data_IF_544601825648
#
_entry.id   IF_544601825648
#
_cell.length_a   1.000
_cell.length_b   1.000
_cell.length_c   1.000
_cell.angle_alpha   90.00
_cell.angle_beta   90.00
_cell.angle_gamma   90.00
#
_symmetry.space_group_name_H-M   'P 1'
#
loop_
_entity.id
_entity.type
_entity.pdbx_description
1 polymer ?
#
# COMPACT_ATOMS: atom_id res chain seq x y z
N UNK A 1 35.09 -44.79 95.68
CA UNK A 1 34.07 -43.94 95.41
C UNK A 1 33.90 -43.88 93.85
N UNK A 2 33.09 -44.37 92.84
CA UNK A 2 32.25 -44.24 92.03
C UNK A 2 33.46 -43.14 91.10
N UNK A 3 33.37 -43.76 89.47
CA UNK A 3 32.75 -44.39 88.54
C UNK A 3 33.54 -44.08 87.34
N UNK A 4 33.31 -45.45 86.74
CA UNK A 4 33.76 -45.80 84.90
C UNK A 4 33.31 -45.05 84.54
N UNK A 5 33.55 -44.62 83.15
CA UNK A 5 33.03 -45.10 81.82
C UNK A 5 33.77 -44.00 80.71
N UNK A 6 34.81 -45.08 80.07
CA UNK A 6 33.72 -45.58 78.58
C UNK A 6 34.61 -44.41 77.47
N UNK A 7 35.74 -45.49 76.88
CA UNK A 7 36.09 -45.28 75.00
C UNK A 7 35.27 -44.60 74.31
N UNK A 8 36.20 -43.83 73.13
CA UNK A 8 35.43 -43.64 71.93
C UNK A 8 36.47 -42.85 71.29
N UNK A 9 37.89 -43.31 70.92
CA UNK A 9 38.16 -43.08 69.49
C UNK A 9 37.54 -42.34 68.07
N UNK A 10 37.05 -41.49 67.99
CA UNK A 10 36.47 -41.02 66.36
C UNK A 10 37.46 -40.81 65.91
N UNK A 11 37.89 -41.96 64.91
CA UNK A 11 38.89 -40.96 63.74
C UNK A 11 37.82 -40.17 62.58
N UNK A 12 38.58 -38.82 62.50
CA UNK A 12 38.02 -38.28 61.58
C UNK A 12 38.79 -38.51 60.31
N UNK A 13 37.85 -39.32 59.13
CA UNK A 13 38.27 -39.23 57.84
C UNK A 13 38.06 -38.40 57.46
N UNK A 14 39.04 -37.74 56.52
CA UNK A 14 39.15 -36.57 55.25
C UNK A 14 38.70 -37.15 54.20
N UNK A 15 37.59 -37.16 53.67
CA UNK A 15 37.19 -37.62 52.29
C UNK A 15 37.55 -36.20 51.44
N UNK A 16 38.02 -36.10 50.62
CA UNK A 16 38.48 -34.84 49.35
C UNK A 16 37.52 -35.32 48.50
N UNK A 17 36.11 -34.17 48.60
CA UNK A 17 35.11 -34.67 47.89
C UNK A 17 35.86 -33.63 46.34
N UNK A 18 36.65 -33.91 45.08
CA UNK A 18 36.07 -33.51 44.03
C UNK A 18 35.37 -32.82 43.84
N UNK A 19 34.38 -32.00 44.22
CA UNK A 19 33.15 -31.46 43.46
C UNK A 19 33.97 -30.55 42.31
N UNK A 20 33.48 -31.20 40.84
CA UNK A 20 33.37 -30.31 39.92
C UNK A 20 32.72 -28.97 39.90
N UNK A 21 33.29 -28.24 40.00
CA UNK A 21 32.44 -26.83 39.40
C UNK A 21 31.97 -26.57 38.28
N UNK A 22 31.02 -27.22 37.71
CA UNK A 22 29.86 -26.98 37.00
C UNK A 22 29.74 -25.46 36.38
N UNK A 23 29.93 -25.13 36.03
CA UNK A 23 30.14 -23.19 35.52
C UNK A 23 28.55 -23.11 34.89
N UNK A 24 27.90 -22.66 35.88
CA UNK A 24 26.41 -22.30 35.09
C UNK A 24 26.69 -21.63 33.83
N UNK A 25 26.71 -22.41 32.64
CA UNK A 25 26.23 -21.72 31.53
C UNK A 25 24.97 -21.26 31.52
N UNK A 26 24.82 -20.21 32.09
CA UNK A 26 23.70 -19.46 31.89
C UNK A 26 23.08 -18.66 30.00
N UNK A 27 23.65 -20.10 29.35
CA UNK A 27 22.47 -19.81 27.63
C UNK A 27 21.17 -19.79 28.26
N UNK A 28 20.48 -18.35 28.71
CA UNK A 28 19.08 -18.03 28.41
C UNK A 28 19.04 -18.39 27.73
N UNK A 29 17.49 -19.89 27.94
CA UNK A 29 17.18 -20.74 27.20
C UNK A 29 15.72 -19.21 26.62
N UNK A 30 16.13 -18.72 25.42
CA UNK A 30 14.94 -17.98 24.72
C UNK A 30 13.73 -18.93 24.14
N UNK A 31 13.79 -20.05 24.45
CA UNK A 31 12.52 -20.99 23.95
C UNK A 31 12.04 -20.93 25.05
N UNK A 32 10.98 -19.49 25.00
CA UNK A 32 9.75 -19.95 24.89
C UNK A 32 8.64 -18.67 24.42
N UNK A 33 8.59 -18.26 23.33
CA UNK A 33 7.54 -17.81 22.21
C UNK A 33 7.04 -19.39 22.11
N UNK A 34 5.70 -18.93 22.61
CA UNK A 34 4.82 -20.29 22.78
C UNK A 34 4.28 -20.22 21.30
N UNK A 35 4.59 -21.35 20.50
CA UNK A 35 4.71 -21.66 19.38
C UNK A 35 3.38 -22.09 18.76
N UNK A 36 2.24 -21.27 18.46
CA UNK A 36 0.57 -21.42 17.87
C UNK A 36 0.82 -21.85 16.41
N UNK A 37 1.28 -22.70 15.63
CA UNK A 37 0.90 -23.28 14.76
C UNK A 37 0.00 -22.57 14.24
N UNK A 38 -0.25 -21.71 13.32
CA UNK A 38 -1.12 -21.26 12.13
C UNK A 38 -1.74 -19.99 12.49
N UNK A 39 -1.05 -19.25 12.55
CA UNK A 39 -1.02 -17.81 13.01
C UNK A 39 -1.45 -17.34 11.67
N UNK A 40 -2.69 -16.79 10.77
CA UNK A 40 -3.03 -16.52 9.92
C UNK A 40 -3.19 -15.00 9.61
N UNK A 41 -2.63 -14.20 8.65
CA UNK A 41 -2.68 -12.75 9.31
C UNK A 41 -2.72 -12.28 7.57
N UNK A 42 -4.20 -12.04 7.65
CA UNK A 42 -5.55 -11.49 6.71
C UNK A 42 -5.21 -9.78 6.68
N UNK A 43 -5.85 -9.08 5.30
CA UNK A 43 -6.11 -8.04 5.09
C UNK A 43 -7.21 -7.24 6.65
N UNK A 44 -6.88 -6.20 6.90
CA UNK A 44 -7.84 -5.71 8.08
C UNK A 44 -7.50 -6.24 9.21
N UNK A 45 -6.82 -6.98 9.37
CA UNK A 45 -6.33 -7.23 10.92
C UNK A 45 -5.54 -6.50 11.84
N UNK A 46 -5.63 -6.62 13.14
CA UNK A 46 -5.32 -5.37 13.87
C UNK A 46 -3.58 -6.09 14.34
N UNK A 47 -3.06 -5.26 14.51
CA UNK A 47 -1.79 -5.44 14.47
C UNK A 47 -1.19 -4.73 15.80
N UNK A 48 0.05 -5.13 16.53
CA UNK A 48 0.86 -4.66 17.57
C UNK A 48 1.80 -4.16 17.70
N UNK A 49 2.32 -3.00 17.62
CA UNK A 49 3.84 -2.77 17.91
C UNK A 49 3.71 -1.79 19.08
N UNK A 50 4.91 -2.08 19.84
CA UNK A 50 4.86 -1.97 21.39
C UNK A 50 2.74 -1.69 21.76
N UNK A 51 2.68 -0.95 21.95
CA UNK A 51 1.43 0.08 22.86
C UNK A 51 0.63 0.05 21.60
N UNK A 52 1.56 0.59 20.30
CA UNK A 52 0.56 1.20 19.14
C UNK A 52 -0.72 0.05 18.19
N UNK A 53 -1.40 0.20 18.29
CA UNK A 53 -2.26 -0.23 17.33
C UNK A 53 -2.98 0.27 16.10
N UNK A 54 -2.75 -1.02 14.63
CA UNK A 54 -2.81 -0.66 13.52
C UNK A 54 -3.61 -1.57 12.83
N UNK A 55 -3.85 -1.60 11.48
CA UNK A 55 -4.25 -2.93 10.61
C UNK A 55 -3.19 -3.27 9.70
N UNK A 56 -3.47 -3.97 9.43
CA UNK A 56 -2.75 -4.75 7.86
C UNK A 56 -3.53 -4.20 6.63
N UNK A 57 -2.84 -3.25 6.14
CA UNK A 57 -3.51 -2.74 4.89
C UNK A 57 -3.27 -3.77 3.52
N UNK A 58 -2.05 -4.88 3.75
CA UNK A 58 -2.35 -5.34 2.12
C UNK A 58 -1.47 -6.84 2.72
N UNK A 59 -1.85 -7.98 2.12
CA UNK A 59 -1.04 -9.22 1.93
C UNK A 59 -0.41 -9.36 0.94
N UNK A 60 0.70 -9.23 0.50
CA UNK A 60 1.49 -10.23 -0.34
C UNK A 60 1.93 -11.46 -0.16
N UNK A 61 0.82 -12.38 -0.28
CA UNK A 61 0.74 -14.03 -0.14
C UNK A 61 2.15 -14.97 -1.07
N UNK A 62 2.92 -14.14 -2.15
CA UNK A 62 4.10 -14.75 -3.04
C UNK A 62 5.35 -14.65 -2.44
N UNK A 63 5.49 -13.31 -1.50
CA UNK A 63 6.63 -13.22 -0.59
C UNK A 63 6.08 -13.06 1.18
N UNK A 64 5.24 -13.63 1.21
CA UNK A 64 5.06 -13.42 2.82
C UNK A 64 5.51 -12.02 3.58
N UNK A 65 5.11 -10.61 2.81
CA UNK A 65 4.82 -9.79 3.17
C UNK A 65 3.08 -9.56 3.33
N UNK A 66 3.24 -8.77 4.54
CA UNK A 66 2.70 -7.39 4.64
C UNK A 66 2.59 -5.91 4.56
N UNK A 67 2.04 -5.32 4.16
CA UNK A 67 1.74 -3.74 4.64
C UNK A 67 1.07 -3.10 5.55
N UNK A 68 1.63 -2.17 6.09
CA UNK A 68 0.96 -1.23 7.67
C UNK A 68 1.44 0.39 7.08
N UNK A 69 1.00 1.13 7.72
CA UNK A 69 1.63 2.06 7.48
C UNK A 69 3.08 2.21 8.65
N UNK A 70 3.56 3.23 8.17
CA UNK A 70 5.52 2.98 8.76
C UNK A 70 5.53 3.98 9.83
N UNK A 71 4.42 4.50 10.19
CA UNK A 71 4.38 5.54 11.63
C UNK A 71 3.72 4.78 12.91
N UNK A 72 2.93 3.27 12.35
CA UNK A 72 3.26 2.42 13.41
C UNK A 72 4.46 2.18 14.30
N UNK A 73 5.83 2.21 13.96
CA UNK A 73 6.49 1.66 13.81
C UNK A 73 7.48 2.66 14.79
N UNK A 74 8.47 2.54 15.70
CA UNK A 74 8.94 3.44 16.46
C UNK A 74 10.45 3.35 16.17
N UNK A 75 10.99 2.79 16.16
CA UNK A 75 12.33 2.17 16.49
C UNK A 75 13.11 1.68 15.41
N UNK A 76 14.75 1.23 15.51
CA UNK A 76 15.05 0.86 13.86
C UNK A 76 14.62 -0.54 13.26
N UNK A 77 15.44 -1.06 12.23
CA UNK A 77 14.94 -2.22 11.59
C UNK A 77 14.72 -3.17 12.22
N UNK A 78 14.19 -4.31 12.09
CA UNK A 78 13.70 -5.17 12.73
C UNK A 78 12.63 -5.40 14.08
N UNK A 79 12.16 -4.56 13.95
CA UNK A 79 11.06 -4.32 15.12
C UNK A 79 9.66 -5.06 15.04
N UNK A 80 9.18 -5.74 16.14
CA UNK A 80 8.49 -7.21 15.99
C UNK A 80 7.12 -6.57 15.57
N UNK A 81 6.61 -6.88 14.73
CA UNK A 81 5.10 -6.98 14.78
C UNK A 81 4.08 -8.14 15.63
N UNK A 82 3.26 -7.66 15.57
CA UNK A 82 2.45 -8.68 16.71
C UNK A 82 1.09 -9.05 16.58
N UNK A 83 0.54 -9.94 16.40
CA UNK A 83 -0.88 -9.93 16.08
C UNK A 83 -1.15 -10.81 17.59
N UNK A 84 -2.52 -10.28 18.32
CA UNK A 84 -3.12 -10.99 19.73
C UNK A 84 -1.89 -11.55 20.28
N UNK A 85 -1.08 -10.57 20.61
CA UNK A 85 0.74 -11.12 21.22
C UNK A 85 1.16 -11.97 20.66
N UNK A 86 1.24 -12.24 19.79
CA UNK A 86 1.98 -13.43 19.18
C UNK A 86 2.83 -13.13 18.07
N UNK A 87 4.12 -12.72 17.82
CA UNK A 87 4.97 -12.38 17.32
C UNK A 87 4.62 -12.87 15.47
N UNK A 88 4.63 -11.88 14.76
CA UNK A 88 3.82 -12.71 13.32
C UNK A 88 5.01 -12.16 12.52
N UNK A 89 5.90 -10.70 12.78
CA UNK A 89 7.24 -10.57 11.85
C UNK A 89 7.63 -9.63 12.19
N UNK A 90 8.53 -8.79 11.01
CA UNK A 90 9.44 -7.95 11.14
C UNK A 90 9.21 -7.21 10.41
N UNK A 91 9.39 -5.26 11.07
CA UNK A 91 10.14 -4.48 10.27
C UNK A 91 11.14 -4.69 9.24
N UNK A 92 11.10 -3.88 8.11
CA UNK A 92 12.07 -3.97 7.22
C UNK A 92 13.05 -3.11 7.48
N UNK A 93 12.60 -1.83 7.64
CA UNK A 93 13.39 -0.80 8.34
C UNK A 93 12.68 0.08 9.40
N UNK A 94 13.34 1.12 9.45
CA UNK A 94 13.36 1.66 10.58
C UNK A 94 11.76 2.46 10.46
N UNK A 95 10.86 2.77 11.61
CA UNK A 95 10.48 3.40 12.00
C UNK A 95 10.13 4.75 11.57
N UNK A 96 10.78 5.33 12.20
CA UNK A 96 11.40 6.99 12.18
C UNK A 96 10.94 7.58 10.81
N UNK A 97 9.71 8.31 10.93
CA UNK A 97 9.73 9.42 9.79
C UNK A 97 10.30 10.66 10.43
N UNK A 98 11.51 10.47 9.51
CA UNK A 98 11.91 12.15 9.14
C UNK A 98 11.08 13.05 8.60
N UNK A 99 11.03 14.52 9.09
CA UNK A 99 9.75 15.43 8.53
C UNK A 99 10.41 15.69 7.56
N UNK A 100 11.35 15.65 6.79
CA UNK A 100 11.45 15.12 5.09
C UNK A 100 10.76 14.62 4.27
N UNK A 101 10.40 13.31 5.03
CA UNK A 101 9.52 12.39 4.31
C UNK A 101 8.01 11.86 4.64
N UNK A 102 7.43 12.64 4.90
CA UNK A 102 6.24 12.75 5.51
C UNK A 102 5.01 12.14 4.48
N UNK A 103 5.86 11.62 3.45
CA UNK A 103 4.63 11.08 2.13
C UNK A 103 5.28 9.76 1.95
N UNK A 104 5.77 9.05 2.75
CA UNK A 104 6.51 7.81 2.95
C UNK A 104 6.24 7.30 3.72
N UNK A 105 4.94 6.64 4.42
CA UNK A 105 4.21 6.45 5.35
C UNK A 105 3.77 4.73 4.76
N UNK A 106 4.75 3.64 4.25
CA UNK A 106 4.24 2.36 4.04
C UNK A 106 5.60 2.00 4.80
N UNK A 107 5.37 0.46 5.68
CA UNK A 107 5.82 -0.74 5.81
C UNK A 107 5.82 -1.78 5.83
N UNK A 108 6.73 -2.40 5.00
CA UNK A 108 6.93 -3.43 4.46
C UNK A 108 7.20 -4.41 5.83
N UNK A 109 6.71 -5.63 6.41
CA UNK A 109 6.39 -6.51 7.28
C UNK A 109 6.93 -7.79 6.75
N UNK A 110 8.44 -8.42 6.91
CA UNK A 110 8.34 -9.48 6.91
C UNK A 110 7.63 -10.89 7.73
N UNK A 111 6.75 -11.34 7.66
CA UNK A 111 6.35 -12.50 7.90
C UNK A 111 7.10 -13.33 8.41
N UNK A 112 7.07 -13.87 9.48
CA UNK A 112 7.86 -15.42 9.98
C UNK A 112 7.25 -16.49 9.17
N UNK A 113 8.59 -17.53 9.26
CA UNK A 113 8.53 -18.80 8.17
C UNK A 113 6.80 -19.47 8.90
N UNK A 114 6.74 -19.56 10.05
CA UNK A 114 5.47 -20.59 10.45
C UNK A 114 4.20 -19.64 10.59
N UNK A 115 4.03 -18.34 10.33
CA UNK A 115 3.41 -17.27 9.87
C UNK A 115 2.18 -17.71 8.46
N UNK A 116 1.12 -17.77 8.28
CA UNK A 116 0.18 -17.68 7.14
C UNK A 116 0.46 -16.65 6.37
N UNK A 117 1.01 -15.96 5.75
CA UNK A 117 -0.06 -14.45 4.37
C UNK A 117 -1.37 -15.42 4.26
N UNK A 118 -2.44 -14.34 4.52
CA UNK A 118 -3.84 -14.94 4.89
C UNK A 118 -4.07 -14.13 3.55
N UNK A 119 -5.54 -13.76 3.41
CA UNK A 119 -6.19 -12.94 2.05
C UNK A 119 -6.20 -11.70 2.37
N UNK A 120 -6.58 -11.00 1.03
CA UNK A 120 -6.68 -9.93 1.01
C UNK A 120 -8.58 -9.72 0.82
N UNK A 121 -9.21 -9.35 2.11
CA UNK A 121 -10.52 -9.86 2.23
C UNK A 121 -11.31 -8.50 2.09
N UNK A 122 -11.15 -7.51 2.01
CA UNK A 122 -11.74 -6.18 1.49
C UNK A 122 -11.15 -5.47 0.22
N UNK A 123 -10.12 -5.65 -0.53
CA UNK A 123 -9.81 -5.31 -1.69
C UNK A 123 -9.47 -6.37 -2.68
N UNK A 124 -9.35 -7.94 -2.58
CA UNK A 124 -8.59 -8.74 -3.15
C UNK A 124 -7.78 -8.10 -3.68
N UNK A 125 -6.79 -9.16 -4.18
CA UNK A 125 -5.27 -8.83 -4.42
C UNK A 125 -5.03 -7.82 -5.79
N UNK A 126 -5.75 -7.55 -6.39
CA UNK A 126 -5.83 -6.44 -7.45
C UNK A 126 -4.99 -4.71 -6.68
N UNK A 127 -4.11 -4.54 -7.32
CA UNK A 127 -3.81 -3.25 -7.03
C UNK A 127 -3.78 -2.48 -7.61
N UNK A 128 -4.53 -1.21 -7.69
CA UNK A 128 -4.85 -0.24 -8.78
C UNK A 128 -3.77 0.22 -9.24
N UNK A 129 -3.19 0.43 -10.71
CA UNK A 129 -2.45 1.28 -11.10
C UNK A 129 -2.39 2.55 -10.98
N UNK A 130 -1.36 3.18 -10.00
CA UNK A 130 -1.60 4.60 -9.41
C UNK A 130 -1.56 5.56 -10.54
N UNK A 131 -1.04 5.80 -11.15
CA UNK A 131 -0.77 6.49 -12.28
C UNK A 131 -2.25 6.84 -13.14
N UNK A 132 -2.99 6.31 -12.68
CA UNK A 132 -4.86 5.84 -13.73
C UNK A 132 -5.83 6.34 -12.17
N UNK A 133 -5.38 7.03 -11.41
CA UNK A 133 -6.17 7.76 -10.18
C UNK A 133 -6.32 8.86 -10.87
N UNK A 134 -7.65 9.18 -10.52
CA UNK A 134 -8.10 11.01 -10.96
C UNK A 134 -9.31 11.10 -9.68
N UNK A 135 -9.15 12.44 -9.79
CA UNK A 135 -10.77 12.98 -9.02
C UNK A 135 -11.99 12.62 -9.39
N UNK A 136 -12.90 12.37 -8.10
CA UNK A 136 -13.87 11.91 -8.57
C UNK A 136 -14.23 10.81 -7.93
N UNK A 137 -13.39 9.54 -8.58
CA UNK A 137 -13.40 8.43 -7.96
C UNK A 137 -13.26 8.04 -6.58
N UNK A 138 -14.40 7.22 -6.08
CA UNK A 138 -14.67 6.48 -4.85
C UNK A 138 -13.77 5.76 -4.45
N UNK A 139 -13.40 5.87 -2.94
CA UNK A 139 -13.09 5.50 -2.05
C UNK A 139 -13.18 5.01 -0.95
N UNK A 140 -13.05 3.53 -0.82
CA UNK A 140 -13.71 3.23 0.65
C UNK A 140 -12.62 2.65 1.55
N UNK A 141 -12.84 2.59 2.93
CA UNK A 141 -11.67 2.16 3.79
C UNK A 141 -11.84 1.61 5.14
N UNK A 142 -11.67 0.49 5.40
CA UNK A 142 -12.33 -0.14 7.40
C UNK A 142 -11.68 0.64 7.91
N UNK A 143 -12.81 0.85 8.77
CA UNK A 143 -12.50 1.36 9.88
C UNK A 143 -12.91 0.52 11.27
N UNK A 144 -11.59 -0.17 11.61
CA UNK A 144 -12.16 -1.37 12.81
C UNK A 144 -12.92 -0.88 14.07
N UNK A 145 -12.34 0.14 14.53
CA UNK A 145 -13.37 0.35 16.25
C UNK A 145 -14.84 1.03 15.98
N UNK A 146 -14.64 1.46 14.26
CA UNK A 146 -16.59 1.71 13.56
C UNK A 146 -17.45 0.80 13.66
N UNK A 147 -16.28 -0.10 12.67
CA UNK A 147 -17.12 -1.34 12.52
C UNK A 147 -17.75 -1.37 11.28
N UNK A 148 -17.59 -0.56 10.39
CA UNK A 148 -18.16 -0.14 9.01
C UNK A 148 -16.73 0.44 8.12
N UNK A 149 -17.15 0.11 6.68
CA UNK A 149 -16.39 0.96 5.83
C UNK A 149 -16.94 2.33 5.61
N UNK A 150 -15.65 3.39 5.59
CA UNK A 150 -15.69 4.65 5.47
C UNK A 150 -15.66 4.94 4.16
N UNK A 151 -16.40 5.14 3.12
CA UNK A 151 -16.06 5.48 1.91
C UNK A 151 -16.11 7.37 1.23
N UNK A 152 -15.16 8.06 0.44
CA UNK A 152 -14.94 9.18 0.31
C UNK A 152 -14.96 9.30 -1.63
N UNK A 153 -14.29 10.52 -1.66
CA UNK A 153 -14.05 10.95 -2.91
C UNK A 153 -12.35 11.24 -3.27
N UNK A 154 -11.66 10.60 -4.34
CA UNK A 154 -10.23 10.82 -4.72
C UNK A 154 -10.37 12.82 -4.85
N UNK A 155 -9.20 13.35 -4.35
CA UNK A 155 -9.35 14.65 -4.56
C UNK A 155 -7.97 14.28 -5.53
N UNK A 156 -7.22 13.49 -5.81
CA UNK A 156 -5.73 13.52 -6.35
C UNK A 156 -4.87 12.61 -5.74
N UNK A 157 -3.73 12.53 -6.44
CA UNK A 157 -2.51 11.60 -6.25
C UNK A 157 -1.42 12.27 -6.61
N UNK A 158 -0.61 12.59 -5.86
CA UNK A 158 0.65 12.94 -6.15
C UNK A 158 1.98 12.20 -5.05
N UNK A 159 3.09 12.23 -5.59
CA UNK A 159 4.34 11.95 -4.76
C UNK A 159 4.00 10.77 -3.90
N UNK A 160 3.52 9.53 -4.16
CA UNK A 160 3.09 8.36 -3.36
C UNK A 160 1.77 8.55 -2.73
N UNK A 161 1.81 9.49 -2.25
CA UNK A 161 0.12 9.86 -1.03
C UNK A 161 -1.11 10.37 -2.13
N UNK A 162 -2.19 9.59 -1.80
CA UNK A 162 -3.54 9.80 -2.29
C UNK A 162 -4.37 10.45 -1.37
N UNK A 163 -5.06 11.62 -2.03
CA UNK A 163 -6.16 12.52 -0.78
C UNK A 163 -7.24 12.47 -1.31
N UNK A 164 -7.92 11.67 -0.36
CA UNK A 164 -9.78 11.36 -0.53
C UNK A 164 -10.72 12.23 0.73
N UNK A 165 -11.69 12.83 0.04
CA UNK A 165 -12.47 13.45 0.67
C UNK A 165 -13.58 12.64 1.15
N UNK A 166 -13.96 13.04 2.55
CA UNK A 166 -15.22 12.34 2.97
C UNK A 166 -16.53 13.25 3.75
N UNK A 167 -17.56 13.22 4.19
CA UNK A 167 -18.20 13.85 5.27
C UNK A 167 -18.39 12.68 6.55
N UNK A 168 -17.31 11.32 6.47
CA UNK A 168 -17.01 10.67 7.11
C UNK A 168 -15.08 10.29 7.67
N UNK A 169 -15.31 9.98 8.83
CA UNK A 169 -13.64 10.36 9.87
C UNK A 169 -13.29 8.39 9.84
N UNK A 170 -11.68 8.52 9.16
CA UNK A 170 -11.24 7.39 10.06
C UNK A 170 -10.68 7.98 11.43
N UNK A 171 -10.85 6.77 12.28
CA UNK A 171 -10.19 7.00 13.31
C UNK A 171 -9.25 6.68 13.77
N UNK A 172 -8.22 7.01 14.66
CA UNK A 172 -6.82 6.37 15.60
C UNK A 172 -6.97 4.97 15.55
N UNK A 173 -6.09 4.05 15.44
CA UNK A 173 -6.32 2.49 15.25
C UNK A 173 -6.61 2.34 13.64
N UNK A 174 -6.97 3.00 12.87
CA UNK A 174 -7.00 2.65 11.46
C UNK A 174 -5.97 2.44 10.62
N UNK A 175 -4.40 3.43 11.29
CA UNK A 175 -3.89 3.90 10.21
C UNK A 175 -3.26 1.93 10.47
N UNK A 176 -2.39 2.30 8.88
CA UNK A 176 -2.21 0.94 8.09
C UNK A 176 -3.50 0.28 7.55
N UNK A 177 -4.55 0.51 7.73
CA UNK A 177 -5.54 -0.17 6.98
C UNK A 177 -5.88 -0.04 5.58
N UNK A 178 -6.63 -0.88 5.26
CA UNK A 178 -7.07 -1.22 3.69
C UNK A 178 -7.62 -0.16 3.57
N UNK A 179 -7.19 0.94 2.38
CA UNK A 179 -8.29 1.29 1.39
C UNK A 179 -8.37 0.86 -0.11
N UNK A 180 -9.58 1.16 -0.59
CA UNK A 180 -9.61 0.43 -1.93
C UNK A 180 -10.88 1.18 -3.10
N UNK A 181 -10.37 0.89 -4.31
CA UNK A 181 -11.51 1.26 -4.99
C UNK A 181 -12.67 0.70 -5.29
N UNK A 182 -13.85 1.18 -5.32
CA UNK A 182 -15.52 0.85 -5.88
C UNK A 182 -15.97 0.88 -6.89
N UNK A 183 -16.69 -0.07 -7.66
CA UNK A 183 -17.43 -0.10 -8.79
C UNK A 183 -18.68 1.09 -8.30
N UNK A 184 -19.51 1.45 -9.45
CA UNK A 184 -20.88 2.04 -9.27
C UNK A 184 -21.66 1.90 -8.65
N UNK A 185 -22.10 0.07 -8.10
CA UNK A 185 -22.40 -0.42 -7.29
C UNK A 185 -22.50 -0.75 -5.92
N UNK A 186 -21.14 -0.31 -5.87
CA UNK A 186 -20.08 -0.21 -4.36
C UNK A 186 -19.52 -0.90 -4.08
N UNK A 187 -19.32 -2.51 -5.38
CA UNK A 187 -17.88 -3.59 -4.69
C UNK A 187 -16.89 -2.89 -4.82
N UNK A 188 -16.11 -3.60 -4.27
CA UNK A 188 -14.40 -3.60 -3.98
C UNK A 188 -13.87 -3.85 -5.41
N UNK A 189 -12.87 -2.93 -6.01
CA UNK A 189 -12.32 -3.52 -7.32
C UNK A 189 -10.46 -3.51 -7.24
N UNK A 190 -10.14 -2.30 -6.59
CA UNK A 190 -8.36 -3.12 -5.63
C UNK A 190 -8.26 -1.94 -4.72
N UNK A 191 -7.28 -2.87 -4.33
CA UNK A 191 -6.49 -2.40 -3.49
C UNK A 191 -5.79 -0.67 -3.74
N UNK A 192 -5.72 0.23 -2.83
CA UNK A 192 -5.45 1.62 -3.28
C UNK A 192 -4.26 2.27 -2.47
N UNK A 193 -4.18 1.99 -0.64
CA UNK A 193 -2.90 2.41 -0.57
C UNK A 193 -3.06 2.02 0.94
N UNK A 194 -2.63 2.27 1.64
CA UNK A 194 -2.79 2.15 3.64
C UNK A 194 -3.08 3.78 4.13
N UNK A 195 -4.14 3.29 5.05
CA UNK A 195 -4.76 4.14 5.79
C UNK A 195 -3.02 5.32 6.47
N UNK A 196 -2.73 7.13 6.37
CA UNK A 196 -1.77 7.23 6.80
C UNK A 196 -2.19 8.22 7.72
N UNK A 197 -3.46 9.22 7.45
CA UNK A 197 -3.42 10.42 8.10
C UNK A 197 -5.13 10.63 7.65
N UNK A 198 -6.11 10.89 9.16
CA UNK A 198 -6.91 11.93 9.04
C UNK A 198 -6.90 12.96 9.74
N UNK A 199 -7.49 14.16 9.01
CA UNK A 199 -7.55 15.79 9.27
C UNK A 199 -8.69 16.10 9.36
N UNK A 200 -9.82 16.82 9.78
CA UNK A 200 -10.90 17.58 9.70
C UNK A 200 -10.39 19.26 9.28
N UNK A 201 -11.24 19.12 8.01
CA UNK A 201 -11.50 20.70 7.09
C UNK A 201 -12.61 20.68 7.43
N UNK A 202 -12.75 22.73 7.64
CA UNK A 202 -14.22 22.91 7.46
C UNK A 202 -14.84 23.14 5.92
N UNK A 203 -16.08 23.03 6.11
CA UNK A 203 -16.48 22.92 4.68
C UNK A 203 -17.37 24.37 4.35
N UNK A 204 -17.39 24.81 3.32
CA UNK A 204 -18.36 25.90 2.77
C UNK A 204 -19.34 25.83 3.72
N UNK A 205 -20.33 24.76 3.97
CA UNK A 205 -21.55 24.88 4.92
C UNK A 205 -21.46 24.70 6.33
N UNK A 206 -20.37 24.71 7.26
CA UNK A 206 -20.29 24.98 8.21
C UNK A 206 -20.65 23.37 8.87
N UNK A 207 -20.68 22.25 7.91
CA UNK A 207 -20.48 20.54 8.64
C UNK A 207 -18.81 20.86 8.55
N UNK A 208 -18.91 19.15 9.45
CA UNK A 208 -17.07 18.91 9.79
C UNK A 208 -17.19 18.12 8.52
N UNK A 209 -16.41 18.16 7.61
CA UNK A 209 -15.23 17.07 6.47
C UNK A 209 -13.85 16.76 6.59
N UNK A 210 -13.64 15.53 5.74
CA UNK A 210 -12.54 14.67 6.69
C UNK A 210 -11.35 14.95 5.37
N UNK A 211 -10.72 14.90 5.41
CA UNK A 211 -9.61 14.85 4.25
C UNK A 211 -8.35 13.44 4.64
N UNK A 212 -8.65 12.14 4.06
CA UNK A 212 -7.78 11.73 4.03
C UNK A 212 -7.17 11.26 3.77
N UNK A 213 -5.40 10.74 4.23
CA UNK A 213 -4.00 10.41 3.36
C UNK A 213 -3.91 8.83 3.63
N UNK A 214 -3.82 8.32 1.64
CA UNK A 214 -3.80 6.73 1.81
C UNK A 214 -2.40 7.19 0.99
N UNK A 215 -1.11 6.60 1.76
CA UNK A 215 0.18 5.87 1.08
C UNK A 215 0.05 4.57 0.09
N UNK A 216 0.42 4.77 -1.17
CA UNK A 216 0.67 4.09 -1.88
C UNK A 216 1.32 2.79 -1.72
N UNK A 217 1.36 1.63 -2.10
CA UNK A 217 1.99 0.34 -1.70
C UNK A 217 3.19 0.48 -3.22
N UNK A 218 2.53 1.18 -4.15
CA UNK A 218 3.65 0.83 -5.52
C UNK A 218 4.23 2.55 -6.11
N UNK A 219 3.55 3.37 -5.41
CA UNK A 219 4.05 4.43 -5.84
C UNK A 219 4.77 5.24 -4.91
N UNK A 220 5.89 5.98 -5.01
CA UNK A 220 7.30 6.38 -4.13
C UNK A 220 7.27 7.59 -4.39
N UNK A 221 7.52 8.68 -3.17
CA UNK A 221 8.15 10.10 -3.54
C UNK A 221 9.56 9.88 -3.94
N UNK A 222 10.37 9.96 -5.11
CA UNK A 222 11.58 10.21 -5.44
C UNK A 222 12.19 11.57 -4.51
N UNK A 223 11.94 12.46 -4.20
CA UNK A 223 12.50 13.42 -3.12
C UNK A 223 12.54 13.05 -1.42
N UNK A 224 11.94 11.81 -0.92
CA UNK A 224 12.49 11.54 0.03
C UNK A 224 13.36 10.65 0.08
N UNK A 225 14.05 10.17 -1.05
CA UNK A 225 14.99 8.78 -0.32
C UNK A 225 16.39 9.56 -0.32
N UNK A 226 17.13 9.45 0.67
CA UNK A 226 18.17 9.24 0.99
C UNK A 226 19.33 8.34 2.08
N UNK A 227 18.37 6.97 1.57
CA UNK A 227 18.96 5.48 2.49
C UNK A 227 18.87 5.01 0.90
N UNK A 228 20.31 5.28 0.54
CA UNK A 228 21.39 3.95 -0.17
C UNK A 228 20.71 2.62 0.19
N UNK A 229 20.50 1.49 0.10
CA UNK A 229 20.54 0.41 0.94
C UNK A 229 21.84 0.09 -0.09
N UNK A 230 23.14 -0.86 0.98
CA UNK A 230 24.03 -1.29 0.51
C UNK A 230 24.41 -2.39 -0.47
N UNK A 231 23.59 -2.83 -0.85
CA UNK A 231 23.39 -4.41 -1.52
C UNK A 231 22.98 -4.24 -3.17
N UNK A 232 22.71 -3.66 -3.88
CA UNK A 232 22.10 -3.41 -5.44
C UNK A 232 23.62 -2.80 -6.48
N UNK A 233 23.98 -3.35 -7.41
CA UNK A 233 24.79 -3.27 -8.08
C UNK A 233 24.78 -2.50 -9.61
N UNK A 234 23.37 -2.12 -9.54
CA UNK A 234 22.52 -1.22 -10.32
C UNK A 234 21.56 -0.12 -10.40
N UNK A 235 22.08 1.36 -10.96
CA UNK A 235 21.01 2.18 -10.46
C UNK A 235 19.60 2.37 -11.38
N UNK A 236 18.52 2.11 -10.60
CA UNK A 236 17.05 2.06 -11.36
C UNK A 236 17.04 3.53 -11.87
N UNK A 237 16.14 3.25 -13.15
CA UNK A 237 15.29 4.24 -13.70
C UNK A 237 13.68 5.01 -12.89
N UNK A 238 13.34 4.54 -11.60
CA UNK A 238 12.54 5.40 -11.06
C UNK A 238 12.82 4.98 -9.53
N UNK A 239 12.74 5.85 -9.00
CA UNK A 239 12.79 6.31 -7.44
C UNK A 239 11.40 5.45 -6.55
N UNK A 240 10.78 4.44 -7.66
CA UNK A 240 9.58 4.09 -6.71
C UNK A 240 9.74 2.06 -6.89
N UNK A 241 9.67 0.92 -5.15
CA UNK A 241 10.10 -0.07 -5.05
C UNK A 241 11.21 -0.63 -5.29
N UNK A 242 12.57 0.87 -4.42
CA UNK A 242 13.83 -0.04 -4.34
C UNK A 242 13.90 0.18 -2.84
N UNK A 243 13.84 -0.88 -2.79
CA UNK A 243 14.50 -1.77 -0.94
C UNK A 243 13.99 -1.09 0.36
N UNK A 244 13.16 -0.39 0.02
CA UNK A 244 12.21 -0.23 1.86
C UNK A 244 11.16 -0.27 1.59
N UNK A 245 10.35 -1.63 1.11
CA UNK A 245 9.01 -2.11 1.03
C UNK A 245 8.92 -3.27 0.41
N UNK A 246 10.05 -4.37 0.80
CA UNK A 246 10.17 -5.66 0.12
C UNK A 246 8.68 -6.47 -0.32
N UNK A 247 8.91 -6.65 -0.96
CA UNK A 247 7.54 -8.00 -1.66
C UNK A 247 7.34 -8.27 -2.86
N UNK A 248 7.18 -9.09 -3.73
CA UNK A 248 6.80 -9.18 -4.64
C UNK A 248 5.57 -8.47 -5.79
N UNK A 249 4.83 -8.13 -4.84
CA UNK A 249 3.40 -7.65 -5.26
C UNK A 249 2.89 -8.30 -6.32
N UNK A 250 3.27 -9.90 -6.00
CA UNK A 250 2.79 -10.27 -7.26
C UNK A 250 1.42 -11.43 -7.56
N UNK A 251 0.55 -11.41 -8.29
CA UNK A 251 0.77 -11.02 -9.58
C UNK A 251 0.85 -9.32 -9.43
N UNK A 252 1.68 -8.75 -10.29
CA UNK A 252 1.21 -6.92 -10.36
C UNK A 252 -0.14 -6.91 -11.47
N UNK A 253 -0.82 -7.02 -10.43
CA UNK A 253 -2.60 -7.14 -10.67
C UNK A 253 -3.35 -5.56 -10.84
N UNK A 254 -2.15 -4.82 -11.45
CA UNK A 254 -2.41 -3.20 -11.89
C UNK A 254 -3.75 -3.60 -12.34
N UNK A 255 -5.00 -3.13 -11.89
CA UNK A 255 -6.08 -2.81 -12.50
C UNK A 255 -5.67 -1.24 -12.68
N UNK A 256 -6.40 -1.45 -14.40
CA UNK A 256 -7.24 0.53 -14.70
C UNK A 256 -8.32 0.44 -14.37
N UNK A 257 -8.69 1.07 -13.25
CA UNK A 257 -10.27 1.36 -12.96
C UNK A 257 -11.09 1.03 -14.56
N UNK A 258 -12.08 0.91 -14.68
CA UNK A 258 -13.29 0.89 -15.58
C UNK A 258 -13.36 2.08 -15.55
N UNK A 259 -13.61 2.65 -16.90
CA UNK A 259 -13.55 3.83 -17.70
C UNK A 259 -14.55 4.77 -16.38
N UNK A 260 -14.09 5.85 -16.02
CA UNK A 260 -14.45 7.04 -15.30
C UNK A 260 -16.05 7.48 -15.54
N UNK A 261 -16.57 7.82 -14.40
CA UNK A 261 -18.07 8.21 -14.50
C UNK A 261 -18.21 9.69 -15.87
N UNK A 262 -17.05 10.21 -16.02
CA UNK A 262 -17.10 11.13 -17.21
C UNK A 262 -16.65 10.69 -18.62
N UNK A 263 -16.03 9.62 -18.79
CA UNK A 263 -16.05 8.93 -19.78
C UNK A 263 -16.71 7.82 -19.78
N UNK A 264 -17.86 7.31 -19.29
CA UNK A 264 -18.60 6.65 -18.99
C UNK A 264 -20.50 7.70 -19.78
N UNK A 265 -19.80 8.83 -18.94
CA UNK A 265 -20.93 9.63 -19.87
C UNK A 265 -20.46 10.12 -21.17
N UNK A 266 -19.41 9.96 -21.39
CA UNK A 266 -19.12 10.13 -22.92
C UNK A 266 -19.46 9.17 -23.64
N UNK A 267 -19.00 8.10 -23.61
CA UNK A 267 -19.18 6.80 -24.16
C UNK A 267 -20.86 6.47 -24.26
N UNK A 268 -21.44 6.96 -23.12
CA UNK A 268 -22.66 6.57 -23.69
C UNK A 268 -23.81 7.45 -24.13
N UNK A 269 -23.24 8.91 -24.51
CA UNK A 269 -23.31 9.82 -25.24
C UNK A 269 -23.12 9.83 -26.29
N UNK A 270 -22.08 8.99 -27.03
CA UNK A 270 -21.32 8.54 -28.02
C UNK A 270 -22.22 7.29 -28.54
N UNK A 271 -22.71 6.53 -27.48
CA UNK A 271 -23.56 5.46 -27.89
C UNK A 271 -25.04 6.00 -28.42
N UNK A 272 -25.68 6.69 -27.89
CA UNK A 272 -26.97 7.58 -27.65
C UNK A 272 -26.93 8.24 -29.24
N UNK A 273 -25.32 8.98 -29.06
CA UNK A 273 -25.62 9.63 -30.89
C UNK A 273 -25.48 8.77 -31.85
N UNK A 274 -25.13 7.57 -31.79
CA UNK A 274 -24.06 6.83 -32.84
C UNK A 274 -25.90 5.76 -32.89
N UNK A 275 -26.43 5.42 -32.11
CA UNK A 275 -27.58 5.06 -32.45
C UNK A 275 -28.59 5.87 -33.23
N UNK A 276 -28.63 7.12 -32.85
CA UNK A 276 -29.60 8.23 -33.45
C UNK A 276 -29.40 8.36 -34.84
N UNK A 277 -27.99 8.91 -35.06
CA UNK A 277 -27.71 8.64 -37.00
C UNK A 277 -27.36 7.26 -37.06
N UNK A 278 -27.23 6.12 -36.63
CA UNK A 278 -27.94 4.91 -37.44
C UNK A 278 -29.23 4.57 -37.87
N UNK A 279 -30.38 5.48 -36.63
CA UNK A 279 -31.79 5.16 -37.14
C UNK A 279 -32.35 6.25 -38.26
N UNK A 280 -31.36 7.40 -38.09
CA UNK A 280 -31.75 8.67 -39.04
C UNK A 280 -33.06 9.40 -37.86
N UNK A 281 -32.71 9.33 -36.65
CA UNK A 281 -33.41 10.30 -35.62
C UNK A 281 -32.58 11.71 -35.63
N UNK A 282 -33.55 13.01 -35.76
CA UNK A 282 -32.68 14.59 -35.40
C UNK A 282 -32.14 14.23 -34.03
N UNK A 283 -31.01 14.87 -33.89
CA UNK A 283 -30.00 15.33 -32.74
C UNK A 283 -30.85 16.77 -32.74
N UNK A 284 -30.56 16.56 -30.83
CA UNK A 284 -30.81 17.86 -30.67
C UNK A 284 -29.40 19.03 -30.80
N UNK A 285 -29.67 20.20 -30.41
CA UNK A 285 -28.65 21.42 -30.86
C UNK A 285 -27.03 21.04 -30.16
N UNK A 286 -27.28 20.59 -29.02
CA UNK A 286 -26.33 20.30 -28.20
C UNK A 286 -25.45 18.48 -28.84
N UNK A 287 -26.11 18.40 -29.43
CA UNK A 287 -25.46 16.54 -29.85
C UNK A 287 -25.05 17.20 -31.44
N UNK A 288 -25.26 17.93 -32.04
CA UNK A 288 -24.70 18.68 -33.58
C UNK A 288 -23.58 19.07 -32.77
N UNK A 289 -23.47 20.20 -31.58
CA UNK A 289 -22.04 20.34 -31.66
C UNK A 289 -21.16 20.12 -31.17
N UNK A 290 -21.84 18.80 -30.19
CA UNK A 290 -20.72 18.01 -29.91
C UNK A 290 -19.99 16.89 -31.17
N UNK A 291 -21.00 16.58 -31.82
CA UNK A 291 -20.46 16.03 -33.12
C UNK A 291 -19.11 16.89 -34.23
N UNK A 292 -19.84 18.41 -34.19
CA UNK A 292 -18.70 18.90 -34.82
C UNK A 292 -17.51 19.36 -33.65
N UNK A 293 -17.42 19.68 -32.28
CA UNK A 293 -16.53 19.67 -31.92
C UNK A 293 -15.41 17.95 -31.94
N UNK A 294 -15.65 17.11 -32.04
CA UNK A 294 -15.25 15.95 -31.80
C UNK A 294 -14.78 15.64 -33.67
N UNK A 295 -15.00 15.46 -34.65
CA UNK A 295 -14.85 16.31 -36.07
C UNK A 295 -13.78 17.00 -36.28
N UNK A 296 -13.53 18.04 -35.69
CA UNK A 296 -12.86 19.26 -35.40
C UNK A 296 -11.58 18.80 -34.59
N UNK A 297 -11.45 18.00 -33.35
CA UNK A 297 -10.05 17.13 -32.68
C UNK A 297 -10.02 16.12 -33.75
N UNK A 298 -11.00 15.61 -33.95
CA UNK A 298 -10.31 14.45 -34.96
C UNK A 298 -8.96 14.66 -36.08
N UNK A 299 -9.73 15.95 -36.76
CA UNK A 299 -9.23 16.63 -37.86
C UNK A 299 -7.78 17.35 -37.00
N UNK A 300 -7.91 17.99 -36.34
CA UNK A 300 -6.46 18.39 -35.69
C UNK A 300 -5.74 17.50 -34.83
N UNK A 301 -6.25 16.67 -34.18
CA UNK A 301 -5.42 15.23 -33.93
C UNK A 301 -4.56 14.52 -34.71
N UNK A 302 -5.06 14.28 -36.30
CA UNK A 302 -5.24 13.67 -37.30
C UNK A 302 -3.83 14.64 -38.21
N UNK A 303 -3.63 16.11 -37.87
CA UNK A 303 -3.10 17.29 -38.62
C UNK A 303 -1.81 17.51 -37.74
N UNK A 304 -2.13 17.06 -36.49
CA UNK A 304 -0.99 17.12 -35.02
C UNK A 304 -0.11 15.61 -35.51
N UNK A 305 -0.40 15.04 -35.59
CA UNK A 305 0.44 14.18 -36.38
C UNK A 305 1.15 13.75 -37.42
N UNK A 306 0.67 14.25 -38.35
CA UNK A 306 1.03 14.68 -39.91
C UNK A 306 1.99 15.51 -39.55
N UNK A 307 2.28 16.57 -38.67
CA UNK A 307 2.91 17.67 -38.85
C UNK A 307 4.34 17.05 -37.89
N UNK A 308 3.91 16.14 -36.77
CA UNK A 308 5.22 15.22 -36.02
C UNK A 308 5.72 14.28 -36.58
N UNK A 309 5.33 13.61 -37.11
CA UNK A 309 5.79 12.52 -38.66
C UNK A 309 6.84 13.44 -39.44
N UNK A 310 5.53 14.75 -40.08
CA UNK A 310 7.25 15.65 -40.94
C UNK A 310 8.32 16.18 -40.39
N UNK A 311 8.10 16.63 -38.94
CA UNK A 311 9.13 16.44 -37.75
C UNK A 311 10.02 15.37 -37.57
N UNK A 312 9.61 14.28 -37.62
CA UNK A 312 10.32 13.04 -37.07
C UNK A 312 11.34 12.52 -39.02
N UNK A 313 10.85 12.94 -39.84
CA UNK A 313 11.05 12.30 -41.14
C UNK A 313 12.02 12.78 -41.61
N UNK A 314 12.47 14.65 -41.14
CA UNK A 314 13.77 15.36 -41.82
C UNK A 314 13.70 15.89 -43.32
N UNK A 315 13.48 16.82 -43.42
CA UNK A 315 13.34 18.04 -44.92
C UNK A 315 13.93 16.96 -45.40
N UNK A 316 14.61 16.06 -46.17
CA UNK A 316 14.76 15.25 -47.32
C UNK A 316 13.56 14.58 -48.21
N UNK A 317 12.69 14.53 -47.33
CA UNK A 317 11.32 13.29 -47.55
C UNK A 317 10.48 14.36 -47.92
N UNK A 318 9.92 15.60 -47.42
CA UNK A 318 8.87 16.24 -47.87
C UNK A 318 9.48 17.23 -49.39
N UNK A 319 10.64 16.78 -49.73
CA UNK A 319 10.29 17.48 -51.22
C UNK A 319 10.20 16.35 -52.23
N UNK A 320 10.36 15.22 -51.61
CA UNK A 320 10.19 14.40 -52.81
C UNK A 320 8.63 13.42 -52.49
N UNK A 321 7.91 13.96 -51.49
CA UNK A 321 6.19 13.60 -51.35
C UNK A 321 5.78 14.62 -52.01
N UNK A 322 6.10 16.31 -52.62
CA UNK A 322 5.62 17.20 -53.02
C UNK A 322 6.07 17.04 -54.45
N UNK A 323 6.95 16.70 -55.16
CA UNK A 323 7.05 16.46 -56.18
C UNK A 323 6.46 15.39 -57.47
N UNK A 324 6.29 14.17 -55.99
CA UNK A 324 5.63 13.07 -56.54
C UNK A 324 3.64 13.43 -56.45
N UNK A 325 3.38 14.46 -56.29
CA UNK A 325 1.96 15.18 -56.48
C UNK A 325 1.84 15.96 -57.31
N UNK A 326 2.78 16.20 -58.25
CA UNK A 326 2.75 16.97 -59.81
C UNK A 326 2.50 16.16 -60.99
N UNK A 327 2.07 14.57 -60.74
CA UNK A 327 1.20 13.86 -62.04
C UNK A 327 -0.17 14.10 -61.74
#
# INVERSE_FOLDING_TARGET
MRRATKLGAAALVATLALAGAAAPNAAADLSSVRYTAGVVVNQGDIVEVGITRCQVGYVDAASKTVYVARHCFTQGPGEVLYKNSQAVGYSTRAGLIDVRFKNDDVMAVRLYEDVIAGQNLFSGDAIVDYDTLESGMEVCANSVKQRKDVCGSLQGAGDGVIKVESDDTLIQGDSGGPAWLVDDSGNPLSFVGVISQTSTTETPNGRPWYEWKLTSVTAKSCRASTEVPSYTRTRPESCGIHDDAPGLLAPVTRMRPPGQPWMKRVATEFEVLSSKIKSGDPLSRQQEDMVLGLTLSIVIGLAGLGVYGAYLLGEPMIARFVDGLKL
#
